data_IF_711913972459
#
_entry.id   IF_711913972459
#
_cell.length_a   1.000
_cell.length_b   1.000
_cell.length_c   1.000
_cell.angle_alpha   90.00
_cell.angle_beta   90.00
_cell.angle_gamma   90.00
#
_symmetry.space_group_name_H-M   'P 1'
#
loop_
_entity.id
_entity.type
_entity.pdbx_description
1 polymer ?
#
# COMPACT_ATOMS: atom_id res chain seq x y z
N UNK A 1 2.51 20.63 3.67
CA UNK A 1 3.22 19.09 3.65
C UNK A 1 3.25 17.62 4.69
N UNK A 2 4.34 17.60 5.06
CA UNK A 2 4.61 16.24 5.84
C UNK A 2 3.62 15.92 6.61
N UNK A 3 2.38 17.04 7.05
CA UNK A 3 1.31 16.25 7.76
C UNK A 3 -0.20 15.64 7.19
N UNK A 4 0.40 16.27 5.74
CA UNK A 4 -0.81 15.60 4.79
C UNK A 4 -0.57 14.63 3.91
N UNK A 5 0.50 14.16 3.83
CA UNK A 5 1.47 12.93 3.73
C UNK A 5 1.04 11.94 4.70
N UNK A 6 1.50 11.99 5.66
CA UNK A 6 1.33 11.29 6.60
C UNK A 6 -0.24 10.68 6.99
N UNK A 7 -1.60 11.77 6.83
CA UNK A 7 -2.72 11.68 6.52
C UNK A 7 -3.21 10.56 5.77
N UNK A 8 -2.51 11.07 4.39
CA UNK A 8 -2.44 10.05 3.11
C UNK A 8 -1.96 8.66 3.16
N UNK A 9 -1.01 8.82 3.67
CA UNK A 9 -0.83 7.30 3.97
C UNK A 9 -1.29 6.00 5.41
N UNK A 10 -1.76 7.24 6.12
CA UNK A 10 -2.76 6.57 7.23
C UNK A 10 -3.97 5.86 6.72
N UNK A 11 -4.83 7.21 5.99
CA UNK A 11 -5.83 6.19 5.14
C UNK A 11 -5.48 5.50 4.10
N UNK A 12 -5.09 5.66 2.71
CA UNK A 12 -4.38 4.93 1.98
C UNK A 12 -3.43 3.89 1.80
N UNK A 13 -3.12 3.13 1.33
CA UNK A 13 -2.67 1.55 1.16
C UNK A 13 -1.84 1.90 0.47
N UNK A 14 -1.49 2.92 -0.38
CA UNK A 14 0.02 3.31 -1.25
C UNK A 14 1.01 3.36 -0.60
N UNK A 15 2.16 3.20 -0.90
CA UNK A 15 3.88 3.58 -0.53
C UNK A 15 4.84 4.72 -1.21
N UNK A 16 3.83 5.08 -2.61
CA UNK A 16 4.54 6.06 -2.89
C UNK A 16 3.27 7.11 -3.60
N UNK A 17 3.71 8.54 -3.01
CA UNK A 17 2.63 9.63 -3.85
C UNK A 17 3.55 10.81 -4.31
N UNK A 18 3.24 10.45 -5.09
CA UNK A 18 3.87 12.03 -6.05
C UNK A 18 2.80 13.32 -5.38
N UNK A 19 4.00 14.84 -5.15
CA UNK A 19 3.14 15.75 -5.17
C UNK A 19 4.09 16.48 -5.92
N UNK A 20 2.99 17.79 -6.32
CA UNK A 20 3.12 18.66 -7.22
C UNK A 20 3.71 19.90 -6.45
N UNK A 21 3.84 21.28 -6.93
CA UNK A 21 4.27 22.46 -5.78
C UNK A 21 3.26 23.27 -5.56
N UNK A 22 2.27 23.08 -6.16
CA UNK A 22 1.05 23.14 -5.11
C UNK A 22 0.66 22.15 -4.09
N UNK A 23 0.98 21.77 -3.48
CA UNK A 23 0.99 20.22 -2.63
C UNK A 23 -0.17 19.24 -3.16
N UNK A 24 -0.54 19.30 -5.09
CA UNK A 24 -1.82 18.44 -4.96
C UNK A 24 -0.94 17.18 -4.93
N UNK A 25 -1.97 16.04 -4.68
CA UNK A 25 -0.87 14.70 -4.13
C UNK A 25 -1.83 13.72 -5.26
N UNK A 26 -0.59 13.02 -6.11
CA UNK A 26 -1.42 11.59 -6.69
C UNK A 26 -0.90 10.50 -6.32
N UNK A 27 -1.09 9.27 -6.87
CA UNK A 27 -0.80 8.10 -6.81
C UNK A 27 -0.05 7.69 -7.53
N UNK A 28 -0.34 8.39 -9.09
CA UNK A 28 0.72 7.62 -10.31
C UNK A 28 1.10 8.88 -10.76
N UNK A 29 2.38 8.25 -10.82
CA UNK A 29 3.24 9.17 -11.76
C UNK A 29 2.92 10.20 -12.48
N UNK A 30 2.18 9.27 -14.04
CA UNK A 30 1.85 10.21 -15.21
C UNK A 30 1.00 11.69 -14.77
N UNK A 31 0.16 11.15 -13.87
CA UNK A 31 -1.01 12.21 -13.70
C UNK A 31 -0.46 13.55 -12.80
N UNK A 32 0.33 13.07 -11.91
CA UNK A 32 1.50 14.19 -11.00
C UNK A 32 2.17 15.19 -12.14
N UNK A 33 2.53 14.64 -13.48
CA UNK A 33 3.74 15.01 -14.76
C UNK A 33 2.82 15.52 -15.40
N UNK A 34 1.83 15.57 -15.88
CA UNK A 34 0.82 16.06 -15.97
C UNK A 34 0.21 17.65 -15.72
N UNK A 35 -0.29 16.68 -14.81
CA UNK A 35 -0.43 18.48 -14.01
C UNK A 35 0.53 19.21 -13.49
N UNK A 36 1.92 18.26 -12.91
CA UNK A 36 3.00 19.68 -13.09
C UNK A 36 3.49 20.33 -14.55
N UNK A 37 3.45 19.99 -15.76
CA UNK A 37 2.69 20.50 -16.56
C UNK A 37 2.01 21.29 -17.03
N UNK A 38 1.49 21.72 -16.08
CA UNK A 38 0.08 23.24 -16.11
C UNK A 38 0.71 23.89 -14.87
N UNK A 39 1.57 23.33 -14.07
CA UNK A 39 2.28 24.70 -13.48
C UNK A 39 3.36 25.35 -13.61
N UNK A 40 4.43 26.48 -13.01
CA UNK A 40 5.51 27.57 -13.66
C UNK A 40 6.81 26.98 -13.68
N UNK A 41 6.62 25.78 -12.51
CA UNK A 41 8.12 25.58 -11.68
C UNK A 41 7.88 24.23 -12.50
N UNK A 42 6.95 22.76 -13.10
CA UNK A 42 7.29 21.95 -13.64
C UNK A 42 7.37 20.78 -12.50
N UNK A 43 7.75 20.63 -11.27
CA UNK A 43 7.75 20.31 -10.22
C UNK A 43 7.18 18.96 -9.74
N UNK A 44 8.01 17.70 -9.74
CA UNK A 44 7.21 16.83 -9.64
C UNK A 44 8.07 16.10 -8.23
N UNK A 45 7.68 15.82 -6.22
CA UNK A 45 8.54 15.26 -6.04
C UNK A 45 7.66 14.00 -5.38
N UNK A 46 8.53 13.19 -5.08
CA UNK A 46 8.02 11.69 -5.16
C UNK A 46 8.46 11.11 -3.22
N UNK A 47 7.38 10.77 -2.63
CA UNK A 47 7.14 10.78 -0.85
C UNK A 47 6.85 9.38 -1.08
N UNK A 48 7.67 8.39 0.15
CA UNK A 48 7.70 7.58 0.36
C UNK A 48 7.00 7.28 1.75
N UNK A 49 5.84 6.53 1.90
CA UNK A 49 5.52 6.19 3.32
C UNK A 49 6.36 5.82 4.51
N UNK A 50 7.70 5.49 3.81
CA UNK A 50 8.28 5.39 5.07
C UNK A 50 9.22 6.41 5.18
N UNK A 51 9.33 7.53 4.00
CA UNK A 51 9.96 8.84 4.62
C UNK A 51 9.11 9.73 5.95
N UNK A 52 8.12 9.25 5.74
CA UNK A 52 6.94 9.92 6.44
C UNK A 52 6.58 9.67 8.04
N UNK A 53 6.83 8.30 8.24
CA UNK A 53 7.14 7.49 9.55
C UNK A 53 8.14 8.82 10.24
N UNK A 54 7.51 9.72 11.43
CA UNK A 54 8.04 9.90 12.78
C UNK A 54 9.52 8.36 12.75
N UNK A 55 10.51 8.98 12.85
CA UNK A 55 11.98 8.39 13.72
C UNK A 55 11.44 7.87 14.75
N UNK A 56 10.81 6.30 15.00
CA UNK A 56 11.12 6.38 16.13
C UNK A 56 12.31 6.51 17.07
N UNK A 57 12.27 7.31 18.21
CA UNK A 57 13.41 8.40 18.78
C UNK A 57 14.46 7.23 19.24
N UNK A 58 15.20 7.01 18.00
CA UNK A 58 16.68 5.87 18.97
C UNK A 58 17.36 6.57 19.47
N UNK A 59 17.74 6.80 20.70
CA UNK A 59 18.76 7.70 21.67
C UNK A 59 19.98 7.22 20.86
N UNK A 60 20.85 8.54 20.34
CA UNK A 60 21.69 7.84 19.75
C UNK A 60 22.82 7.98 20.46
N UNK A 61 23.89 6.92 20.21
CA UNK A 61 25.03 7.33 20.92
C UNK A 61 26.20 7.92 19.71
N UNK A 62 26.89 9.35 20.16
CA UNK A 62 27.39 10.13 18.75
C UNK A 62 28.53 9.43 18.12
N UNK A 63 28.74 9.84 17.30
CA UNK A 63 29.53 10.11 15.76
C UNK A 63 29.33 11.39 14.43
N UNK A 64 29.15 12.88 15.04
CA UNK A 64 29.64 13.24 13.92
C UNK A 64 30.70 13.20 13.13
N UNK A 65 30.01 13.05 11.77
CA UNK A 65 31.57 13.68 10.55
C UNK A 65 30.64 14.48 9.39
N UNK A 66 30.18 15.92 9.43
CA UNK A 66 29.97 16.32 8.62
C UNK A 66 30.43 16.32 7.32
N UNK A 67 29.78 17.01 6.15
CA UNK A 67 30.29 17.46 4.56
C UNK A 67 29.60 17.13 3.67
N UNK A 68 28.62 17.93 3.61
CA UNK A 68 28.87 18.37 2.34
C UNK A 68 29.16 17.56 0.81
N UNK A 69 28.57 18.36 -0.26
CA UNK A 69 28.60 18.04 -1.81
C UNK A 69 28.93 16.45 -2.21
N UNK A 70 27.90 15.98 -2.86
CA UNK A 70 28.39 15.64 -4.47
C UNK A 70 27.48 14.68 -4.78
N UNK A 71 27.13 15.60 -6.24
CA UNK A 71 25.80 14.63 -7.37
C UNK A 71 26.69 13.33 -7.71
N UNK A 72 26.34 12.23 -7.69
CA UNK A 72 26.18 11.42 -8.75
C UNK A 72 25.44 10.11 -8.16
N UNK A 73 24.63 9.92 -9.03
CA UNK A 73 23.79 8.33 -9.49
C UNK A 73 24.96 7.85 -9.43
N UNK A 74 25.05 6.78 -8.92
CA UNK A 74 25.85 5.57 -8.50
C UNK A 74 24.80 4.40 -8.07
N UNK A 75 24.24 3.45 -8.80
CA UNK A 75 23.52 2.31 -8.28
C UNK A 75 24.44 1.93 -7.36
N UNK A 76 23.76 1.96 -6.41
CA UNK A 76 24.55 1.42 -4.23
C UNK A 76 24.69 -0.05 -4.56
N UNK A 77 25.16 -0.74 -5.75
CA UNK A 77 25.23 -2.60 -5.05
C UNK A 77 26.36 -2.31 -3.90
N UNK A 78 25.06 -2.85 -3.08
CA UNK A 78 25.16 -3.28 -1.74
C UNK A 78 26.87 -3.97 -1.46
N UNK A 79 27.12 -3.44 -0.51
CA UNK A 79 28.28 -3.96 -1.06
C UNK A 79 28.42 -5.31 -0.44
N UNK A 80 29.20 -6.74 -0.80
CA UNK A 80 29.05 -8.32 -0.29
C UNK A 80 28.98 -7.79 1.20
N UNK A 81 29.66 -7.51 2.32
CA UNK A 81 29.00 -7.38 3.43
C UNK A 81 27.62 -7.66 3.40
N UNK A 82 27.14 -5.94 3.24
CA UNK A 82 25.51 -6.02 3.15
C UNK A 82 24.64 -6.37 2.62
N UNK A 83 25.40 -7.06 1.70
CA UNK A 83 23.82 -8.60 1.03
C UNK A 83 24.12 -10.00 2.15
N UNK A 84 25.61 -9.98 3.03
CA UNK A 84 25.72 -10.90 3.62
C UNK A 84 24.64 -10.70 5.18
N UNK A 85 25.03 -9.49 5.27
CA UNK A 85 24.18 -8.99 6.60
C UNK A 85 22.44 -8.96 6.27
N UNK A 86 22.03 -8.71 5.10
CA UNK A 86 20.43 -8.65 5.05
C UNK A 86 20.03 -10.18 4.44
N UNK A 87 21.46 -11.22 4.01
CA UNK A 87 20.88 -12.35 4.15
C UNK A 87 20.97 -13.48 5.66
N UNK A 88 21.69 -13.02 6.38
CA UNK A 88 21.76 -13.26 7.53
C UNK A 88 20.44 -13.25 8.78
N UNK A 89 19.83 -11.26 8.41
CA UNK A 89 18.69 -11.05 8.75
C UNK A 89 17.06 -12.00 8.23
N UNK A 90 17.60 -11.97 6.87
CA UNK A 90 16.46 -13.17 6.08
C UNK A 90 16.20 -13.68 6.90
N UNK A 91 16.99 -15.06 6.97
CA UNK A 91 17.69 -16.81 7.54
C UNK A 91 16.92 -16.18 8.97
N UNK A 92 17.14 -15.63 9.95
CA UNK A 92 17.02 -15.51 11.36
C UNK A 92 15.17 -15.06 11.21
N UNK A 93 14.68 -14.29 10.20
CA UNK A 93 13.83 -13.81 10.37
C UNK A 93 12.26 -15.20 9.85
N UNK A 94 13.03 -15.85 8.82
CA UNK A 94 11.92 -17.30 8.28
C UNK A 94 12.53 -18.26 9.87
N UNK A 95 13.75 -18.63 10.33
CA UNK A 95 13.48 -19.20 11.25
C UNK A 95 12.99 -18.67 11.91
N UNK A 96 12.22 -18.44 12.55
CA UNK A 96 11.69 -17.50 13.68
C UNK A 96 10.08 -17.91 13.39
N UNK A 97 9.81 -17.89 12.13
CA UNK A 97 8.28 -18.18 11.89
C UNK A 97 8.12 -19.23 11.09
N UNK A 98 8.86 -20.07 10.67
CA UNK A 98 8.67 -21.70 9.94
C UNK A 98 9.46 -22.01 11.12
N UNK A 99 10.16 -21.95 12.62
CA UNK A 99 11.02 -22.81 12.95
C UNK A 99 12.17 -23.76 12.60
N UNK A 100 12.42 -23.41 11.19
CA UNK A 100 13.15 -24.38 10.48
C UNK A 100 14.02 -23.48 9.25
N UNK A 101 15.17 -23.88 9.59
CA UNK A 101 16.54 -22.69 8.39
C UNK A 101 15.73 -23.01 7.19
N UNK A 102 15.80 -21.87 6.09
CA UNK A 102 15.56 -21.94 4.72
C UNK A 102 16.29 -22.01 3.83
N UNK A 103 16.49 -22.75 2.58
CA UNK A 103 16.82 -24.03 2.06
C UNK A 103 18.43 -22.88 1.33
N UNK A 104 19.47 -23.62 1.86
CA UNK A 104 20.40 -22.68 1.30
C UNK A 104 20.76 -22.10 0.04
N UNK A 105 20.04 -22.65 -0.79
CA UNK A 105 19.90 -22.30 -2.84
C UNK A 105 19.66 -21.21 -2.57
N UNK A 106 18.58 -20.36 -2.04
CA UNK A 106 17.71 -19.54 -2.06
C UNK A 106 18.24 -18.46 -1.79
N UNK A 107 18.14 -17.31 -2.27
CA UNK A 107 18.74 -15.82 -2.09
C UNK A 107 17.83 -14.96 -0.98
N UNK A 108 18.55 -14.16 -0.63
CA UNK A 108 17.42 -13.45 0.17
C UNK A 108 16.71 -12.80 0.13
N UNK A 109 15.91 -12.33 -1.26
CA UNK A 109 15.25 -11.85 -1.74
C UNK A 109 13.90 -13.52 -1.82
N UNK A 110 13.87 -14.04 -2.43
CA UNK A 110 13.42 -15.31 -1.85
C UNK A 110 12.94 -15.64 -0.77
N UNK A 111 13.73 -15.37 0.43
CA UNK A 111 13.30 -15.68 2.23
C UNK A 111 12.75 -14.38 2.10
N UNK A 112 12.77 -13.55 1.93
CA UNK A 112 12.06 -12.43 2.00
C UNK A 112 10.58 -12.68 1.91
N UNK A 113 10.61 -13.22 0.40
CA UNK A 113 9.18 -13.29 -0.37
C UNK A 113 8.32 -14.21 0.16
N UNK A 114 8.97 -15.90 1.04
CA UNK A 114 8.41 -16.21 1.49
C UNK A 114 8.10 -16.15 2.98
N UNK A 115 8.60 -15.37 3.94
CA UNK A 115 8.56 -14.71 4.94
C UNK A 115 6.95 -14.58 4.57
N UNK A 116 7.23 -12.96 3.94
CA UNK A 116 6.00 -12.25 3.34
C UNK A 116 4.53 -12.93 3.47
N UNK A 117 4.81 -13.98 2.31
CA UNK A 117 3.56 -14.81 2.16
C UNK A 117 3.51 -15.34 3.36
N UNK A 118 4.15 -16.18 4.53
CA UNK A 118 3.55 -16.73 5.50
C UNK A 118 2.94 -15.46 6.83
N UNK A 119 3.22 -14.36 6.74
CA UNK A 119 3.18 -13.21 7.69
C UNK A 119 1.23 -12.62 7.01
N UNK A 120 1.49 -13.13 5.26
CA UNK A 120 -0.28 -12.52 5.12
C UNK A 120 -1.16 -13.53 5.52
N UNK A 121 -0.66 -15.04 5.48
CA UNK A 121 -1.40 -15.74 5.59
C UNK A 121 -2.10 -16.13 7.13
N UNK A 122 -1.00 -15.41 7.56
CA UNK A 122 -1.00 -15.22 9.76
C UNK A 122 -2.40 -14.32 9.92
N UNK A 123 -1.95 -13.04 9.43
CA UNK A 123 -2.81 -12.06 9.20
C UNK A 123 -4.13 -12.17 8.80
N UNK A 124 -4.34 -13.35 7.75
CA UNK A 124 -5.67 -13.77 6.96
C UNK A 124 -6.56 -14.41 8.15
N UNK A 125 -5.76 -15.37 8.70
CA UNK A 125 -6.62 -16.26 9.63
C UNK A 125 -6.71 -15.20 10.98
N UNK A 126 -6.14 -14.41 11.64
CA UNK A 126 -6.45 -13.90 12.35
C UNK A 126 -7.74 -12.60 11.91
N UNK A 127 -8.35 -12.89 11.32
CA UNK A 127 -9.81 -11.72 11.11
C UNK A 127 -10.59 -12.64 10.95
N UNK A 128 -10.70 -13.87 10.86
CA UNK A 128 -11.48 -14.71 10.36
C UNK A 128 -12.90 -14.93 11.60
N UNK A 129 -12.72 -14.91 13.24
CA UNK A 129 -13.58 -15.13 13.89
C UNK A 129 -13.93 -14.04 14.59
N UNK A 130 -15.44 -13.26 14.20
CA UNK A 130 -16.35 -12.50 15.12
C UNK A 130 -16.82 -12.78 13.83
N UNK A 131 -19.11 -13.08 13.90
CA UNK A 131 -19.86 -13.52 14.64
C UNK A 131 -20.75 -14.57 13.73
N UNK A 132 -20.73 -15.63 14.69
CA UNK A 132 -22.50 -16.11 13.97
C UNK A 132 -23.30 -15.77 15.20
N UNK A 133 -24.22 -15.25 14.73
CA UNK A 133 -25.54 -15.66 15.26
C UNK A 133 -26.66 -16.24 14.24
N UNK A 134 -27.25 -17.28 14.72
CA UNK A 134 -28.65 -17.02 14.38
C UNK A 134 -29.76 -16.94 14.74
N UNK A 135 -30.74 -16.55 14.29
CA UNK A 135 -32.00 -16.19 15.03
C UNK A 135 -33.38 -15.79 13.88
N UNK A 136 -34.18 -16.90 14.06
CA UNK A 136 -35.10 -17.22 13.52
C UNK A 136 -36.24 -15.93 13.61
N UNK A 137 -37.12 -16.07 13.20
CA UNK A 137 -38.93 -15.70 13.13
C UNK A 137 -39.23 -14.21 12.79
N UNK A 138 -40.05 -13.63 12.04
CA UNK A 138 -41.56 -13.37 11.91
C UNK A 138 -41.99 -12.82 10.88
N UNK A 139 -42.95 -13.39 10.05
CA UNK A 139 -44.32 -13.14 9.71
C UNK A 139 -44.69 -11.34 9.67
N UNK A 140 -45.48 -11.44 8.46
CA UNK A 140 -45.78 -9.53 8.22
C UNK A 140 -46.63 -9.69 6.95
N UNK A 141 -47.27 -10.24 6.69
CA UNK A 141 -47.79 -10.05 5.50
C UNK A 141 -48.26 -8.24 4.85
N UNK A 142 -48.85 -8.14 3.74
CA UNK A 142 -50.14 -7.26 2.97
C UNK A 142 -49.66 -7.03 1.86
N UNK A 143 -50.32 -7.55 0.77
CA UNK A 143 -50.63 -7.16 -0.38
C UNK A 143 -51.81 -5.34 0.05
N UNK A 144 -51.66 -4.66 -1.42
CA UNK A 144 -52.85 -4.14 -1.80
C UNK A 144 -53.22 -4.22 -2.84
N UNK A 145 -54.35 -5.17 -3.41
CA UNK A 145 -54.92 -4.62 -4.96
C UNK A 145 -55.04 -3.66 -5.12
N UNK A 146 -54.78 -3.27 -6.62
CA UNK A 146 -54.91 -1.90 -7.09
C UNK A 146 -54.84 -2.15 -8.60
N UNK A 147 -55.92 -2.66 -9.11
CA UNK A 147 -56.69 -2.43 -10.19
C UNK A 147 -56.61 -1.28 -11.04
N UNK A 148 -55.67 -0.92 -12.10
CA UNK A 148 -56.09 -0.06 -13.16
C UNK A 148 -55.64 -0.43 -14.45
N UNK A 149 -56.63 -1.34 -15.42
CA UNK A 149 -56.75 -0.69 -16.85
C UNK A 149 -55.53 -0.68 -17.85
N UNK A 150 -55.79 -1.63 -18.83
CA UNK A 150 -55.48 -1.83 -20.30
C UNK A 150 -55.65 -0.25 -20.71
N UNK A 151 -54.85 0.14 -21.39
CA UNK A 151 -55.13 0.55 -23.05
C UNK A 151 -53.45 -0.01 -23.49
N UNK A 152 -54.35 0.39 -24.84
CA UNK A 152 -52.94 -0.14 -26.06
C UNK A 152 -52.74 1.35 -27.00
N UNK A 153 -51.29 1.15 -26.98
CA UNK A 153 -50.77 2.01 -28.27
C UNK A 153 -49.88 1.65 -28.56
N UNK A 154 -49.55 1.51 -30.01
CA UNK A 154 -48.36 0.91 -31.42
C UNK A 154 -47.07 1.31 -30.67
N UNK A 155 -46.49 0.56 -31.45
CA UNK A 155 -45.66 1.13 -32.85
C UNK A 155 -44.49 2.09 -32.43
N UNK A 156 -43.40 1.16 -32.50
CA UNK A 156 -41.84 0.34 -33.47
C UNK A 156 -41.52 1.93 -33.89
N UNK A 157 -39.67 2.14 -33.89
CA UNK A 157 -38.77 2.75 -34.66
C UNK A 157 -38.31 3.59 -34.29
N UNK A 158 -37.18 3.07 -33.75
CA UNK A 158 -35.28 3.15 -34.39
C UNK A 158 -34.39 3.06 -33.64
N UNK A 159 -33.90 2.45 -33.60
CA UNK A 159 -32.13 2.46 -33.78
C UNK A 159 -31.57 0.99 -34.51
N UNK A 160 -31.20 0.49 -35.37
CA UNK A 160 -29.67 -0.01 -36.11
C UNK A 160 -29.20 0.65 -37.35
#
# INVERSE_FOLDING_TARGET
MKNKLKYFFENHPHNIVYATSDETLFINQEDAVKHAQTLKDNVVEEYLRTSVKEEPVIPAPNAEQTGESALQDTAKKSSPSELKAIKAKAVADYLALFGEAPDPKLSAAQIQELIKAKQLELDAENQGEDETDDTENSDGEEQPEGEQSQEDNQEENKSE
#
